data_IF_090759976660
#
_entry.id   IF_090759976660
#
_cell.length_a   1.000
_cell.length_b   1.000
_cell.length_c   1.000
_cell.angle_alpha   90.00
_cell.angle_beta   90.00
_cell.angle_gamma   90.00
#
_symmetry.space_group_name_H-M   'P 1'
#
loop_
_entity.id
_entity.type
_entity.pdbx_description
1 polymer ?
#
# COMPACT_ATOMS: atom_id res chain seq x y z
N UNK A 1 78.02 -9.52 0.80
CA UNK A 1 77.77 -9.10 2.05
C UNK A 1 76.39 -8.71 2.28
N UNK A 2 75.45 -9.31 2.83
CA UNK A 2 74.84 -8.95 4.52
C UNK A 2 73.69 -7.56 4.52
N UNK A 3 72.52 -7.45 4.87
CA UNK A 3 71.33 -8.25 5.38
C UNK A 3 70.20 -7.81 5.16
N UNK A 4 68.82 -8.22 4.61
CA UNK A 4 67.65 -8.31 5.33
C UNK A 4 67.08 -6.90 5.74
N UNK A 5 65.39 -6.44 6.44
CA UNK A 5 64.55 -6.43 5.31
C UNK A 5 63.51 -5.37 5.61
N UNK A 6 62.59 -5.22 4.50
CA UNK A 6 61.51 -4.27 4.71
C UNK A 6 60.04 -5.34 4.23
N UNK A 7 59.26 -4.93 4.69
CA UNK A 7 57.55 -5.26 4.39
C UNK A 7 57.00 -4.06 5.11
N UNK A 8 55.82 -3.91 4.73
CA UNK A 8 55.29 -3.79 3.73
C UNK A 8 54.26 -2.15 2.61
N UNK A 9 53.74 -2.44 1.54
CA UNK A 9 53.23 -1.59 1.51
C UNK A 9 51.74 -2.26 0.89
N UNK A 10 51.40 -2.60 1.69
CA UNK A 10 49.79 -3.14 1.36
C UNK A 10 48.76 -2.39 0.71
N UNK A 11 48.35 -2.42 -0.64
CA UNK A 11 47.99 -1.41 -1.43
C UNK A 11 46.84 -1.23 -1.16
N UNK A 12 45.54 -0.07 -1.00
CA UNK A 12 44.28 0.67 -0.44
C UNK A 12 43.34 -0.37 -1.00
N UNK A 13 43.45 -1.11 -2.04
CA UNK A 13 41.79 -2.49 -1.94
C UNK A 13 41.74 -2.86 -1.26
N UNK A 14 42.40 -3.41 0.17
CA UNK A 14 42.14 -3.91 1.40
C UNK A 14 40.83 -2.77 2.46
N UNK A 15 40.60 -1.69 2.04
CA UNK A 15 39.78 -1.19 2.31
C UNK A 15 38.34 -1.08 1.41
N UNK A 16 38.31 -1.09 0.41
CA UNK A 16 37.03 -1.58 -0.18
C UNK A 16 36.23 -2.47 -0.10
N UNK A 17 36.59 -3.92 0.74
CA UNK A 17 35.97 -4.41 1.89
C UNK A 17 35.95 -4.42 2.73
N UNK A 18 35.40 -3.00 3.90
CA UNK A 18 34.82 -3.45 5.04
C UNK A 18 34.08 -4.29 4.69
N UNK A 19 33.81 -5.62 5.20
CA UNK A 19 33.13 -6.50 5.79
C UNK A 19 31.78 -5.59 6.38
N UNK A 20 30.91 -6.06 5.62
CA UNK A 20 29.56 -5.73 6.46
C UNK A 20 29.54 -6.65 7.87
N UNK A 21 30.24 -6.63 8.98
CA UNK A 21 30.40 -7.51 10.15
C UNK A 21 29.05 -6.84 10.63
N UNK A 22 28.29 -6.77 10.57
CA UNK A 22 27.06 -5.53 11.00
C UNK A 22 26.31 -7.72 11.69
N UNK A 23 26.51 -7.62 12.83
CA UNK A 23 25.36 -8.60 13.51
C UNK A 23 24.11 -8.79 12.71
N UNK A 24 23.39 -9.96 12.50
CA UNK A 24 22.41 -9.92 12.05
C UNK A 24 21.20 -9.10 12.69
N UNK A 25 20.42 -8.09 11.81
CA UNK A 25 19.02 -7.20 12.43
C UNK A 25 18.10 -8.55 13.72
N UNK A 26 18.44 -8.26 14.78
CA UNK A 26 17.38 -9.15 15.43
C UNK A 26 16.17 -7.97 15.80
N UNK A 27 14.85 -8.61 15.58
CA UNK A 27 13.69 -7.89 15.96
C UNK A 27 13.66 -7.26 17.38
N UNK A 28 14.29 -7.85 18.26
CA UNK A 28 14.56 -7.01 19.76
C UNK A 28 15.22 -5.61 19.50
N UNK A 29 16.08 -5.53 18.66
CA UNK A 29 17.03 -4.40 18.43
C UNK A 29 16.02 -3.35 17.58
N UNK A 30 14.74 -3.44 17.38
CA UNK A 30 13.64 -2.73 16.61
C UNK A 30 12.68 -2.42 17.12
N UNK A 31 12.55 -1.45 18.39
CA UNK A 31 12.08 -0.89 19.44
C UNK A 31 10.35 -0.43 18.66
N UNK A 32 9.90 -0.27 17.31
CA UNK A 32 8.62 0.18 17.36
C UNK A 32 7.83 -1.32 16.50
N UNK A 33 9.57 -2.21 16.29
CA UNK A 33 8.25 -3.93 15.86
C UNK A 33 8.03 -4.52 17.26
N UNK A 34 8.14 -4.11 18.97
CA UNK A 34 8.20 -4.62 20.03
C UNK A 34 6.95 -3.37 20.56
N UNK A 35 5.96 -2.41 20.03
CA UNK A 35 4.94 -1.93 20.97
C UNK A 35 4.10 -2.96 21.04
N UNK A 36 3.57 -2.59 21.41
CA UNK A 36 1.74 -3.70 22.08
C UNK A 36 0.98 -3.58 21.26
N UNK A 37 1.11 -2.68 19.83
CA UNK A 37 0.05 -2.63 19.07
C UNK A 37 0.76 -2.92 17.62
N UNK A 38 1.92 -3.96 17.82
CA UNK A 38 2.83 -4.63 17.00
C UNK A 38 2.29 -5.96 17.00
N UNK A 39 2.06 -6.52 16.04
CA UNK A 39 1.58 -8.01 16.04
C UNK A 39 2.58 -8.73 15.21
N UNK A 40 3.42 -10.03 15.68
CA UNK A 40 4.49 -10.63 14.21
C UNK A 40 3.95 -12.19 15.01
N UNK A 41 4.04 -12.82 14.13
CA UNK A 41 3.65 -14.43 14.40
C UNK A 41 4.91 -15.20 14.12
N UNK A 42 5.47 -15.21 13.03
CA UNK A 42 6.90 -15.70 12.88
C UNK A 42 8.19 -14.21 13.19
N UNK A 43 8.62 -14.30 14.23
CA UNK A 43 9.66 -13.47 13.83
C UNK A 43 10.88 -13.99 14.03
N UNK A 44 10.64 -14.99 13.19
CA UNK A 44 12.26 -15.70 12.75
C UNK A 44 12.05 -15.22 11.34
N UNK A 45 11.10 -15.22 10.90
CA UNK A 45 10.51 -15.33 8.90
C UNK A 45 10.61 -13.30 9.43
N UNK A 46 10.06 -12.85 9.69
CA UNK A 46 10.07 -11.31 9.70
C UNK A 46 11.70 -10.58 10.04
N UNK A 47 12.72 -11.35 10.66
CA UNK A 47 14.14 -11.20 10.62
C UNK A 47 15.16 -11.61 9.67
N UNK A 48 14.59 -13.03 8.80
CA UNK A 48 15.25 -13.27 7.76
C UNK A 48 15.39 -12.27 6.53
N UNK A 49 13.95 -11.81 6.29
CA UNK A 49 13.25 -11.06 5.53
C UNK A 49 14.33 -9.42 5.39
N UNK A 50 14.19 -8.91 6.43
CA UNK A 50 14.55 -7.75 6.96
C UNK A 50 16.12 -7.45 6.73
N UNK A 51 16.69 -8.86 6.87
CA UNK A 51 18.19 -8.90 6.69
C UNK A 51 18.25 -9.06 5.39
N UNK A 52 17.45 -9.53 4.68
CA UNK A 52 17.55 -10.05 3.26
C UNK A 52 17.75 -8.48 2.46
N UNK A 53 16.67 -7.59 3.13
CA UNK A 53 16.70 -6.67 2.77
C UNK A 53 17.73 -5.67 2.61
N UNK A 54 18.15 -5.43 3.71
CA UNK A 54 19.32 -5.08 4.29
C UNK A 54 20.65 -5.07 3.48
N UNK A 55 20.41 -6.22 3.16
CA UNK A 55 21.57 -6.59 2.46
C UNK A 55 21.65 -6.70 1.10
N UNK A 56 20.92 -6.68 0.49
CA UNK A 56 20.09 -5.64 -0.84
C UNK A 56 19.97 -4.49 -1.39
N UNK A 57 19.71 -3.93 -0.29
CA UNK A 57 19.61 -2.39 -0.13
C UNK A 57 18.80 -2.21 -0.97
N UNK A 58 18.01 -0.68 -0.73
CA UNK A 58 16.97 -0.09 -1.69
C UNK A 58 17.06 -0.20 -3.17
N UNK A 59 17.92 -0.42 -4.05
CA UNK A 59 18.17 -0.51 -5.44
C UNK A 59 17.26 -1.82 -5.86
N UNK A 60 17.40 -2.90 -4.79
CA UNK A 60 16.04 -4.23 -5.40
C UNK A 60 14.75 -3.84 -4.86
N UNK A 61 14.20 -3.17 -3.93
CA UNK A 61 13.18 -2.59 -2.80
C UNK A 61 12.02 -1.96 -4.02
N UNK A 62 11.17 -2.55 -3.77
CA UNK A 62 9.70 -1.95 -4.15
C UNK A 62 8.56 -1.39 -3.17
N UNK A 63 7.74 -0.95 -3.50
CA UNK A 63 6.14 -0.96 -2.53
C UNK A 63 4.94 -1.17 -3.49
N UNK A 64 4.16 -1.90 -2.94
CA UNK A 64 2.87 -2.41 -3.01
C UNK A 64 2.24 -1.80 -2.15
N UNK A 65 1.02 -0.95 -2.11
CA UNK A 65 0.36 -0.22 -1.35
C UNK A 65 -1.38 -0.04 -1.60
N UNK A 66 -2.14 -0.67 -0.89
CA UNK A 66 -3.64 -0.37 -1.03
C UNK A 66 -3.63 1.00 -0.70
N UNK A 67 -4.82 2.22 -1.05
CA UNK A 67 -4.89 3.32 -0.65
C UNK A 67 -6.15 3.33 0.58
N UNK A 68 -7.54 2.98 0.45
CA UNK A 68 -8.28 3.60 1.26
C UNK A 68 -8.29 2.67 2.56
N UNK A 69 -8.29 3.69 3.68
CA UNK A 69 -7.92 2.95 4.84
C UNK A 69 -6.68 2.42 5.04
N UNK A 70 -5.42 1.93 4.37
CA UNK A 70 -4.10 2.04 4.05
C UNK A 70 -3.06 2.98 4.20
N UNK A 71 -3.35 4.05 2.77
CA UNK A 71 -2.68 5.45 3.18
C UNK A 71 -3.80 6.40 3.62
N UNK A 72 -4.77 6.25 3.52
CA UNK A 72 -5.50 7.17 4.42
C UNK A 72 -5.84 6.13 5.81
N UNK A 73 -6.03 6.79 6.64
CA UNK A 73 -6.60 6.76 7.87
C UNK A 73 -7.71 6.50 8.42
N UNK A 74 -7.39 4.78 8.91
CA UNK A 74 -8.85 4.32 9.46
C UNK A 74 -10.05 5.38 10.18
N UNK A 75 -9.32 6.13 11.60
CA UNK A 75 -10.15 7.18 12.25
C UNK A 75 -9.05 8.15 12.09
N UNK A 76 -10.19 9.70 12.03
CA UNK A 76 -9.46 10.53 12.81
C UNK A 76 -8.65 10.81 13.92
N UNK A 77 -8.26 12.05 14.95
CA UNK A 77 -7.72 11.88 15.55
C UNK A 77 -9.00 12.15 16.87
N UNK A 78 -9.75 12.36 16.23
CA UNK A 78 -11.02 12.62 16.77
C UNK A 78 -12.34 11.64 17.04
N UNK A 79 -11.92 10.32 16.62
CA UNK A 79 -12.36 9.32 16.38
C UNK A 79 -13.51 9.10 15.28
N UNK A 80 -13.62 10.32 14.15
CA UNK A 80 -14.61 10.56 12.69
C UNK A 80 -13.69 9.69 11.95
N UNK A 81 -14.90 8.84 11.29
CA UNK A 81 -14.65 8.00 10.21
C UNK A 81 -14.31 8.82 8.93
N UNK A 82 -13.16 8.32 7.69
CA UNK A 82 -12.45 9.16 7.07
C UNK A 82 -13.07 8.24 5.82
N UNK A 83 -14.18 8.49 4.98
CA UNK A 83 -14.55 8.07 3.63
C UNK A 83 -13.55 7.71 2.85
N UNK A 84 -13.69 6.17 2.06
CA UNK A 84 -13.20 5.84 1.00
C UNK A 84 -13.11 6.94 -0.32
N UNK A 85 -12.35 6.39 -1.11
CA UNK A 85 -12.02 6.79 -2.44
C UNK A 85 -13.70 7.12 -3.23
N UNK A 86 -14.34 5.94 -2.61
CA UNK A 86 -16.15 6.30 -3.34
C UNK A 86 -16.93 7.34 -2.67
N UNK A 87 -16.48 7.22 -1.02
CA UNK A 87 -17.17 8.27 -0.43
C UNK A 87 -16.97 9.66 -0.75
N UNK A 88 -15.49 9.90 -0.81
CA UNK A 88 -15.34 11.19 -1.46
C UNK A 88 -15.68 11.49 -2.59
N UNK A 89 -16.25 10.73 -3.87
CA UNK A 89 -17.10 10.27 -5.19
C UNK A 89 -18.32 11.37 -4.51
N UNK A 90 -18.95 10.27 -3.60
CA UNK A 90 -20.44 10.43 -3.15
C UNK A 90 -20.79 11.90 -2.47
N UNK A 91 -19.32 12.20 -2.35
CA UNK A 91 -20.05 14.14 -1.47
C UNK A 91 -19.99 14.96 -2.46
N UNK A 92 -19.84 15.08 -4.08
CA UNK A 92 -19.63 15.92 -5.14
C UNK A 92 -20.91 16.03 -5.07
N UNK A 93 -21.68 17.31 -5.42
CA UNK A 93 -23.02 17.90 -5.01
C UNK A 93 -23.78 17.99 -6.32
N UNK A 94 -22.73 18.10 -7.14
CA UNK A 94 -23.10 17.75 -8.44
C UNK A 94 -23.57 16.11 -9.03
N UNK A 95 -23.39 15.45 -8.44
CA UNK A 95 -24.02 14.04 -8.33
C UNK A 95 -25.61 14.19 -8.29
N UNK A 96 -26.32 13.57 -9.04
CA UNK A 96 -27.62 13.20 -9.03
C UNK A 96 -28.34 12.36 -7.64
N UNK A 97 -29.31 12.55 -7.17
CA UNK A 97 -29.57 12.35 -5.56
C UNK A 97 -30.01 10.98 -5.97
N UNK A 98 -30.39 10.66 -6.96
CA UNK A 98 -30.99 8.95 -7.36
C UNK A 98 -29.70 7.81 -7.33
N UNK A 99 -28.45 8.92 -7.95
CA UNK A 99 -27.23 7.80 -7.92
C UNK A 99 -26.62 7.68 -6.73
N UNK A 100 -26.68 8.49 -5.84
CA UNK A 100 -26.06 8.72 -4.74
C UNK A 100 -26.42 7.67 -3.72
N UNK A 101 -28.22 7.39 -4.00
CA UNK A 101 -29.34 6.63 -3.39
C UNK A 101 -28.80 5.15 -3.31
N UNK A 102 -28.82 5.00 -4.67
CA UNK A 102 -28.58 3.99 -5.10
C UNK A 102 -27.29 2.82 -5.03
N UNK A 103 -26.20 3.98 -5.03
CA UNK A 103 -24.84 3.62 -4.58
C UNK A 103 -24.67 3.42 -2.90
N UNK A 104 -25.04 3.89 -2.17
CA UNK A 104 -26.03 3.79 -0.96
C UNK A 104 -26.19 2.35 -0.85
N UNK A 105 -27.31 2.06 -1.44
CA UNK A 105 -28.05 0.84 -1.49
C UNK A 105 -27.22 -0.64 -2.08
N UNK A 106 -26.49 -0.26 -3.13
CA UNK A 106 -25.26 -1.55 -3.11
C UNK A 106 -24.53 -1.68 -2.23
N UNK A 107 -23.84 -0.60 -1.57
CA UNK A 107 -22.67 -0.52 -0.58
C UNK A 107 -23.50 -1.39 0.75
N UNK A 108 -24.73 -0.98 1.06
CA UNK A 108 -25.22 -1.74 2.07
C UNK A 108 -25.59 -3.13 2.00
N UNK A 109 -25.85 -3.52 0.82
CA UNK A 109 -25.70 -5.08 0.75
C UNK A 109 -24.35 -5.55 0.36
N UNK A 110 -23.55 -4.95 -0.35
CA UNK A 110 -22.74 -6.08 -0.99
C UNK A 110 -21.34 -5.58 0.24
N UNK A 111 -21.10 -4.83 1.10
CA UNK A 111 -20.46 -4.56 1.61
C UNK A 111 -20.23 -5.63 3.15
N UNK A 112 -21.13 -5.75 4.01
CA UNK A 112 -21.09 -6.94 4.57
C UNK A 112 -20.54 -7.98 4.24
N UNK A 113 -21.01 -8.39 2.86
CA UNK A 113 -20.67 -9.68 2.29
C UNK A 113 -19.10 -9.99 1.73
N UNK A 114 -18.96 -8.73 1.43
CA UNK A 114 -16.81 -8.72 1.25
C UNK A 114 -16.23 -9.02 2.56
N UNK A 115 -16.73 -8.36 3.68
CA UNK A 115 -16.01 -8.54 4.75
C UNK A 115 -16.22 -9.03 6.09
N UNK A 116 -17.17 -10.31 5.45
CA UNK A 116 -17.29 -11.58 6.42
C UNK A 116 -16.19 -12.61 6.51
N UNK A 117 -15.98 -12.89 7.49
CA UNK A 117 -15.24 -14.22 7.27
C UNK A 117 -16.11 -15.22 6.83
N UNK A 118 -17.07 -15.58 7.13
CA UNK A 118 -17.89 -16.80 7.14
C UNK A 118 -18.57 -16.75 5.75
N UNK A 119 -17.94 -16.17 4.85
CA UNK A 119 -18.49 -16.39 3.45
C UNK A 119 -17.75 -17.02 2.74
N UNK A 120 -17.59 -17.73 2.02
CA UNK A 120 -16.01 -18.22 1.04
C UNK A 120 -16.02 -17.39 0.06
N UNK A 121 -14.62 -17.84 -0.16
CA UNK A 121 -13.87 -16.75 -1.04
C UNK A 121 -14.70 -16.43 -2.28
N UNK A 122 -15.37 -17.84 -2.75
CA UNK A 122 -15.85 -18.01 -4.16
C UNK A 122 -17.27 -17.23 -4.32
N UNK A 123 -17.74 -17.33 -3.05
CA UNK A 123 -19.00 -15.81 -3.17
C UNK A 123 -18.85 -15.23 -3.04
N UNK A 124 -18.10 -14.68 -2.14
CA UNK A 124 -17.43 -12.79 -2.12
C UNK A 124 -17.08 -12.54 -3.49
N UNK A 125 -16.23 -13.26 -4.99
CA UNK A 125 -16.16 -12.65 -6.15
C UNK A 125 -17.03 -12.58 -6.94
N UNK A 126 -17.97 -13.75 -6.53
CA UNK A 126 -19.92 -13.39 -7.28
C UNK A 126 -20.05 -12.27 -6.93
N UNK A 127 -20.27 -11.98 -5.72
CA UNK A 127 -20.95 -10.51 -5.05
C UNK A 127 -19.90 -9.37 -5.60
N UNK A 128 -18.59 -9.46 -5.57
CA UNK A 128 -17.91 -8.18 -6.07
C UNK A 128 -18.18 -7.87 -7.39
N UNK A 129 -18.26 -9.12 -8.29
CA UNK A 129 -18.50 -8.88 -9.23
C UNK A 129 -19.52 -8.03 -9.89
N UNK A 130 -20.53 -8.62 -9.26
CA UNK A 130 -21.95 -7.99 -8.75
C UNK A 130 -21.96 -6.40 -8.50
N UNK A 131 -21.83 -6.53 -7.42
CA UNK A 131 -21.62 -5.31 -7.03
C UNK A 131 -21.56 -4.16 -8.01
N UNK A 132 -20.26 -4.40 -8.62
CA UNK A 132 -18.94 -3.46 -9.13
C UNK A 132 -19.77 -3.30 -10.36
N UNK A 133 -20.68 -4.48 -11.19
CA UNK A 133 -21.33 -4.37 -12.40
C UNK A 133 -22.35 -3.12 -12.35
N UNK A 134 -23.13 -3.73 -11.03
CA UNK A 134 -24.42 -2.65 -10.59
C UNK A 134 -23.99 -1.29 -10.96
N UNK A 135 -22.42 -1.06 -10.13
CA UNK A 135 -21.69 0.41 -9.61
C UNK A 135 -21.69 1.53 -11.28
N UNK A 136 -21.04 0.31 -11.70
CA UNK A 136 -20.37 0.86 -13.10
C UNK A 136 -22.11 1.26 -13.51
N UNK A 137 -22.90 0.26 -13.94
CA UNK A 137 -24.21 0.63 -14.66
C UNK A 137 -25.30 1.65 -13.81
N UNK A 138 -24.90 2.25 -12.60
CA UNK A 138 -24.99 3.41 -12.05
C UNK A 138 -24.63 4.50 -12.51
N UNK A 139 -23.17 4.87 -12.80
CA UNK A 139 -22.44 5.63 -12.99
C UNK A 139 -22.49 6.05 -14.32
N UNK A 140 -23.89 6.00 -15.22
CA UNK A 140 -24.14 5.68 -16.56
C UNK A 140 -25.02 6.88 -16.71
N UNK A 141 -25.39 7.73 -17.69
CA UNK A 141 -26.44 8.92 -18.26
C UNK A 141 -26.19 10.17 -17.20
N UNK A 142 -25.42 10.68 -16.48
CA UNK A 142 -24.94 11.67 -16.18
C UNK A 142 -24.28 12.96 -16.30
N UNK A 143 -23.94 14.26 -16.79
CA UNK A 143 -22.76 15.01 -16.90
C UNK A 143 -21.92 14.91 -15.67
N UNK A 144 -20.43 14.89 -15.58
CA UNK A 144 -19.90 15.02 -13.95
C UNK A 144 -18.75 16.09 -14.69
N UNK A 145 -17.71 17.10 -13.47
CA UNK A 145 -16.95 18.00 -13.89
C UNK A 145 -15.74 17.09 -12.85
N UNK A 146 -14.49 16.48 -13.41
CA UNK A 146 -13.55 16.25 -12.40
C UNK A 146 -12.77 17.03 -11.44
N UNK A 147 -13.17 18.08 -11.50
CA UNK A 147 -12.70 19.34 -10.93
C UNK A 147 -13.36 19.46 -9.46
N UNK A 148 -14.74 18.70 -9.65
CA UNK A 148 -15.18 19.05 -8.77
C UNK A 148 -14.66 17.90 -7.64
N UNK A 149 -13.92 16.41 -7.69
CA UNK A 149 -13.26 16.16 -7.36
C UNK A 149 -11.98 16.61 -6.46
N UNK A 150 -11.57 17.88 -6.93
CA UNK A 150 -10.12 18.27 -6.89
C UNK A 150 -10.87 18.86 -5.23
N UNK A 151 -11.93 19.66 -5.09
CA UNK A 151 -12.24 20.16 -4.32
C UNK A 151 -13.00 19.45 -2.95
N UNK A 152 -13.32 18.56 -3.09
CA UNK A 152 -13.59 17.32 -1.88
C UNK A 152 -12.58 16.81 -1.71
N UNK A 153 -11.74 16.35 -2.51
CA UNK A 153 -10.38 15.94 -1.80
C UNK A 153 -9.17 16.71 -1.04
N UNK A 154 -9.49 17.73 -1.61
CA UNK A 154 -8.90 19.15 -0.75
C UNK A 154 -9.42 19.22 0.92
N UNK A 155 -10.38 18.84 1.33
CA UNK A 155 -11.16 18.60 2.82
C UNK A 155 -10.69 17.57 3.18
N UNK A 156 -10.33 16.65 2.62
CA UNK A 156 -9.90 15.29 3.33
C UNK A 156 -8.39 14.78 3.28
N UNK A 157 -7.37 16.13 2.35
CA UNK A 157 -5.95 15.78 2.56
C UNK A 157 -5.50 16.15 3.76
N UNK A 158 -5.94 15.77 4.73
CA UNK A 158 -5.34 15.72 6.09
C UNK A 158 -5.46 14.51 6.52
N UNK A 159 -6.77 13.57 6.05
CA UNK A 159 -6.34 12.48 6.58
C UNK A 159 -5.70 11.06 6.34
N UNK A 160 -4.35 11.78 5.38
CA UNK A 160 -3.40 10.92 5.29
C UNK A 160 -2.64 10.07 6.88
N UNK A 161 -2.27 9.05 7.03
CA UNK A 161 -2.04 8.23 8.03
C UNK A 161 -0.39 9.20 8.50
N UNK A 162 -0.36 9.47 9.72
CA UNK A 162 1.02 10.28 10.08
C UNK A 162 2.56 9.60 9.46
N UNK A 163 3.14 10.86 9.36
CA UNK A 163 4.44 10.86 8.16
C UNK A 163 4.40 10.10 7.16
N UNK A 164 3.31 10.37 6.32
CA UNK A 164 2.63 9.58 5.26
C UNK A 164 4.19 10.51 4.12
N UNK A 165 4.38 11.91 4.70
CA UNK A 165 4.76 12.46 3.89
C UNK A 165 6.56 12.57 3.58
N UNK A 166 6.90 12.12 5.14
CA UNK A 166 8.31 11.49 5.12
C UNK A 166 8.49 10.26 4.53
N UNK A 167 8.07 9.41 4.55
CA UNK A 167 8.08 7.67 3.95
C UNK A 167 8.09 8.01 2.25
N UNK A 168 7.11 9.09 1.69
CA UNK A 168 6.99 8.88 0.37
C UNK A 168 7.78 9.87 -0.35
N UNK A 169 8.47 10.86 0.25
CA UNK A 169 9.25 11.68 -0.19
C UNK A 169 11.05 10.63 0.12
N UNK A 170 11.00 10.10 0.68
CA UNK A 170 12.05 9.23 1.23
C UNK A 170 11.97 8.48 -0.22
N UNK A 171 11.42 7.24 -0.35
CA UNK A 171 11.11 6.47 -1.59
C UNK A 171 11.05 7.11 -2.96
N UNK A 172 10.54 8.39 -3.01
CA UNK A 172 10.95 8.87 -4.53
C UNK A 172 12.11 9.65 -4.24
N UNK A 173 13.32 9.96 -3.26
CA UNK A 173 14.10 10.60 -3.40
C UNK A 173 15.56 9.04 -3.75
N UNK A 174 15.18 8.27 -3.07
CA UNK A 174 15.57 6.64 -3.56
C UNK A 174 15.45 6.34 -4.93
N UNK A 175 14.42 6.71 -5.67
CA UNK A 175 13.96 6.46 -6.62
C UNK A 175 13.12 4.72 -6.84
N UNK A 176 12.55 4.33 -5.76
CA UNK A 176 12.18 3.12 -5.19
C UNK A 176 11.04 3.20 -5.69
N UNK A 177 10.02 2.59 -6.60
CA UNK A 177 9.07 2.00 -7.12
C UNK A 177 7.69 2.17 -6.28
N UNK A 178 6.23 3.00 -5.95
CA UNK A 178 5.50 2.30 -5.73
C UNK A 178 4.31 2.28 -6.28
N UNK A 179 3.68 1.13 -6.11
CA UNK A 179 2.25 0.85 -6.99
C UNK A 179 1.49 0.97 -5.84
N UNK A 180 0.31 2.08 -6.32
CA UNK A 180 -0.86 2.33 -5.15
C UNK A 180 -1.76 1.38 -6.04
N UNK A 181 -2.67 -0.02 -5.79
CA UNK A 181 -3.12 -0.80 -6.21
C UNK A 181 -4.28 -0.76 -5.50
N UNK A 182 -5.44 0.28 -5.78
CA UNK A 182 -6.90 0.28 -5.19
C UNK A 182 -7.93 -0.03 -5.67
N UNK A 183 -8.74 -1.17 -5.31
CA UNK A 183 -10.13 -1.22 -5.41
C UNK A 183 -10.85 -0.06 -5.55
N UNK A 184 -10.44 1.13 -4.98
CA UNK A 184 -11.53 2.40 -4.90
C UNK A 184 -11.78 3.46 -5.91
N UNK A 185 -11.86 4.09 -6.09
CA UNK A 185 -12.12 5.26 -7.61
C UNK A 185 -10.77 5.95 -7.52
N UNK A 186 -10.25 5.44 -8.77
CA UNK A 186 -8.63 6.25 -9.03
C UNK A 186 -8.57 7.46 -9.83
N UNK A 187 -9.46 8.26 -9.88
CA UNK A 187 -9.32 9.85 -9.80
C UNK A 187 -9.82 10.42 -8.61
N UNK A 188 -10.47 9.71 -7.02
CA UNK A 188 -10.30 10.19 -5.82
C UNK A 188 -9.16 10.28 -5.19
N UNK A 189 -8.58 9.00 -5.53
CA UNK A 189 -7.04 8.65 -5.34
C UNK A 189 -6.24 9.27 -5.78
N UNK A 190 -6.24 9.53 -6.92
CA UNK A 190 -4.78 10.72 -7.73
C UNK A 190 -5.60 12.16 -7.21
N UNK A 191 -6.35 12.56 -7.20
CA UNK A 191 -6.92 13.48 -6.35
C UNK A 191 -6.19 14.03 -4.95
N UNK A 192 -6.84 13.35 -4.07
CA UNK A 192 -6.18 12.80 -2.54
C UNK A 192 -4.77 13.02 -2.60
N UNK A 193 -3.99 12.02 -3.48
CA UNK A 193 -2.36 12.03 -3.18
C UNK A 193 -1.86 12.83 -3.67
N UNK A 194 -2.44 13.80 -5.01
CA UNK A 194 -2.01 15.49 -5.17
C UNK A 194 -2.01 16.51 -4.27
N UNK A 195 -3.87 16.84 -3.52
CA UNK A 195 -3.88 17.71 -2.53
C UNK A 195 -3.24 17.31 -1.55
N UNK A 196 -3.00 16.11 -1.28
CA UNK A 196 -1.95 15.75 0.00
C UNK A 196 -0.64 15.88 -0.17
N UNK A 197 0.19 16.49 -2.19
CA UNK A 197 1.14 16.76 -2.08
C UNK A 197 2.48 15.49 -1.64
N UNK A 198 1.66 14.29 -2.08
CA UNK A 198 2.34 12.69 -1.83
C UNK A 198 2.45 12.02 -3.26
N UNK A 199 2.25 12.93 -4.02
CA UNK A 199 2.00 12.26 -5.77
C UNK A 199 3.09 12.46 -6.46
N UNK A 200 4.23 11.59 -6.17
CA UNK A 200 5.79 12.06 -6.38
C UNK A 200 5.80 10.92 -7.70
N UNK A 201 6.97 11.41 -8.78
CA UNK A 201 7.16 10.51 -10.15
C UNK A 201 7.27 9.28 -9.55
N UNK A 202 7.69 8.78 -8.86
CA UNK A 202 8.03 7.45 -8.95
C UNK A 202 6.43 6.61 -8.25
N UNK A 203 5.64 6.84 -8.28
CA UNK A 203 4.53 6.82 -7.72
C UNK A 203 3.15 6.51 -9.40
N UNK A 204 2.78 5.03 -9.49
CA UNK A 204 1.84 4.40 -10.08
C UNK A 204 0.75 3.93 -9.08
N UNK A 205 -0.53 5.06 -9.97
CA UNK A 205 -1.94 4.58 -9.14
C UNK A 205 -2.55 3.16 -10.63
N UNK A 206 -2.89 1.85 -9.53
CA UNK A 206 -3.80 1.12 -10.57
C UNK A 206 -5.31 1.09 -9.89
N UNK A 207 -6.35 1.10 -10.47
CA UNK A 207 -7.70 1.22 -10.05
C UNK A 207 -8.78 2.19 -10.62
N UNK A 208 -9.92 1.89 -10.26
CA UNK A 208 -10.83 1.77 -10.85
C UNK A 208 -11.22 3.55 -11.36
N UNK A 209 -11.23 3.60 -13.04
CA UNK A 209 -11.16 4.96 -12.98
C UNK A 209 -12.45 5.21 -14.02
N UNK A 210 -13.19 6.61 -13.88
CA UNK A 210 -14.40 6.96 -14.40
C UNK A 210 -13.96 6.70 -15.72
N UNK A 211 -14.72 6.14 -16.54
CA UNK A 211 -14.96 5.95 -18.03
C UNK A 211 -16.22 7.70 -18.56
N UNK A 212 -15.71 8.25 -19.40
CA UNK A 212 -16.45 9.31 -20.49
C UNK A 212 -17.16 9.08 -21.50
N UNK A 213 -18.06 9.18 -21.90
CA UNK A 213 -18.48 8.88 -23.39
C UNK A 213 -17.79 10.05 -24.34
N UNK A 214 -17.62 11.43 -23.73
CA UNK A 214 -17.58 12.57 -24.25
C UNK A 214 -16.47 13.37 -23.05
N UNK A 215 -16.52 14.80 -23.13
CA UNK A 215 -15.96 15.48 -22.00
C UNK A 215 -16.48 15.45 -20.85
N UNK A 216 -17.89 15.41 -20.89
CA UNK A 216 -18.18 15.03 -19.36
C UNK A 216 -19.30 14.10 -18.98
N UNK A 217 -19.56 13.73 -19.90
CA UNK A 217 -20.75 12.19 -20.13
C UNK A 217 -20.40 11.26 -18.94
N UNK A 218 -20.63 10.69 -18.06
CA UNK A 218 -20.23 9.40 -17.46
C UNK A 218 -20.79 7.88 -18.15
N UNK A 219 -20.09 7.15 -18.61
CA UNK A 219 -20.07 5.94 -19.17
C UNK A 219 -20.01 5.06 -18.23
N UNK A 220 -19.96 4.75 -17.07
CA UNK A 220 -19.79 3.77 -16.61
C UNK A 220 -17.84 4.10 -15.56
N UNK A 221 -17.21 2.77 -15.30
CA UNK A 221 -15.70 2.55 -15.43
C UNK A 221 -14.62 1.97 -16.28
N UNK A 222 -13.89 2.58 -16.44
CA UNK A 222 -12.86 1.94 -17.49
C UNK A 222 -12.74 0.07 -17.52
N UNK A 223 -12.02 0.11 -18.14
CA UNK A 223 -11.58 -1.65 -17.68
C UNK A 223 -10.34 -2.04 -18.19
N UNK A 224 -9.68 -2.74 -17.59
CA UNK A 224 -10.59 -3.99 -16.40
C UNK A 224 -10.85 -3.39 -15.45
N UNK A 225 -11.88 -4.01 -14.71
CA UNK A 225 -12.68 -3.67 -13.12
C UNK A 225 -11.38 -4.48 -12.17
N UNK A 226 -11.40 -3.29 -11.48
CA UNK A 226 -10.49 -4.04 -9.73
C UNK A 226 -11.35 -4.32 -8.94
N UNK A 227 -11.26 -5.25 -8.36
CA UNK A 227 -12.01 -5.83 -6.71
C UNK A 227 -11.32 -5.88 -6.04
N UNK A 228 -11.67 -6.19 -4.59
CA UNK A 228 -10.79 -6.69 -3.80
C UNK A 228 -9.95 -7.85 -4.22
N UNK A 229 -10.72 -9.00 -4.67
CA UNK A 229 -10.17 -9.94 -4.76
C UNK A 229 -9.49 -10.78 -6.29
N UNK A 230 -8.95 -9.59 -6.93
CA UNK A 230 -8.44 -9.85 -8.42
C UNK A 230 -7.12 -9.27 -8.45
N UNK A 231 -7.06 -8.32 -7.19
CA UNK A 231 -5.54 -7.47 -6.90
C UNK A 231 -4.50 -7.95 -7.15
N UNK A 232 -3.97 -8.83 -8.40
CA UNK A 232 -2.58 -9.84 -8.54
C UNK A 232 -1.95 -9.19 -9.53
N UNK A 233 -0.64 -9.73 -9.96
CA UNK A 233 0.14 -9.73 -11.07
C UNK A 233 -0.36 -9.49 -12.19
N UNK A 234 -1.74 -10.70 -12.37
CA UNK A 234 -2.08 -10.36 -14.15
C UNK A 234 -2.38 -8.85 -14.20
N UNK A 235 -2.79 -7.76 -13.39
CA UNK A 235 -3.15 -6.83 -13.60
C UNK A 235 -2.01 -5.79 -14.26
N UNK A 236 -1.12 -6.52 -13.66
CA UNK A 236 0.31 -5.69 -14.20
C UNK A 236 1.04 -6.10 -15.26
N UNK A 237 0.95 -6.89 -15.70
CA UNK A 237 0.99 -7.61 -17.32
C UNK A 237 0.77 -6.66 -18.03
N UNK A 238 1.63 -5.99 -19.32
CA UNK A 238 1.26 -4.98 -20.48
C UNK A 238 1.54 -3.57 -19.78
N UNK A 239 1.86 -3.28 -18.47
CA UNK A 239 1.82 -2.07 -17.83
C UNK A 239 3.02 -1.66 -17.81
N UNK A 240 3.27 -0.14 -18.47
CA UNK A 240 4.88 0.68 -18.00
C UNK A 240 5.47 0.06 -16.58
N UNK A 241 4.55 -0.20 -15.32
CA UNK A 241 5.05 -0.55 -14.19
C UNK A 241 5.63 -1.80 -14.35
N UNK A 242 5.31 -2.71 -14.85
CA UNK A 242 5.81 -3.83 -14.68
C UNK A 242 7.54 -4.33 -15.29
N UNK A 243 7.83 -3.15 -16.56
CA UNK A 243 8.80 -2.69 -16.98
C UNK A 243 10.13 -1.69 -15.73
N UNK A 244 9.54 -1.35 -14.46
CA UNK A 244 9.84 -0.85 -13.34
C UNK A 244 9.73 -1.63 -12.47
N UNK A 245 9.94 -2.56 -12.59
CA UNK A 245 9.84 -3.99 -11.29
C UNK A 245 10.33 -4.80 -11.97
N UNK A 246 10.58 -5.25 -12.56
CA UNK A 246 11.06 -6.77 -13.23
C UNK A 246 12.56 -7.11 -12.52
N UNK A 247 13.13 -6.17 -11.71
CA UNK A 247 14.69 -6.30 -11.42
C UNK A 247 14.04 -5.90 -9.86
N UNK A 248 13.22 -5.59 -9.17
CA UNK A 248 12.98 -5.24 -7.68
C UNK A 248 12.40 -6.36 -7.10
N UNK A 249 13.09 -7.33 -6.27
CA UNK A 249 12.56 -9.06 -6.14
C UNK A 249 11.94 -8.11 -4.51
N UNK A 250 12.95 -7.32 -3.67
CA UNK A 250 12.13 -6.91 -2.52
C UNK A 250 11.04 -6.27 -2.16
N UNK A 251 9.84 -6.32 -1.50
CA UNK A 251 8.57 -6.12 -1.89
C UNK A 251 8.07 -5.72 -0.14
N UNK A 252 7.86 -4.35 -0.08
CA UNK A 252 6.92 -4.30 1.13
C UNK A 252 5.40 -4.08 0.67
N UNK A 253 4.90 -4.91 0.97
CA UNK A 253 3.33 -4.64 0.88
C UNK A 253 2.46 -4.54 1.72
N UNK A 254 1.70 -3.37 2.16
CA UNK A 254 1.14 -3.07 2.80
C UNK A 254 -0.41 -2.53 2.66
N UNK A 255 -1.44 -3.09 3.37
CA UNK A 255 -3.19 -3.71 3.17
C UNK A 255 -3.41 -3.04 4.20
N UNK A 256 -5.35 -3.08 4.45
CA UNK A 256 -5.94 -2.98 5.82
C UNK A 256 -7.25 -4.08 5.24
N UNK A 257 -7.30 -4.89 4.38
CA UNK A 257 -8.00 -5.84 3.93
C UNK A 257 -7.20 -7.05 3.98
N UNK A 258 -7.47 -8.84 4.73
CA UNK A 258 -6.96 -9.82 4.24
C UNK A 258 -7.24 -9.99 2.91
N UNK A 259 -7.76 -9.44 1.77
CA UNK A 259 -7.57 -9.68 0.28
C UNK A 259 -6.28 -8.69 -0.32
N UNK A 260 -5.48 -8.16 0.20
CA UNK A 260 -4.53 -7.02 0.11
C UNK A 260 -3.43 -7.83 -0.05
N UNK A 261 -3.43 -8.99 0.60
CA UNK A 261 -2.28 -9.84 0.96
C UNK A 261 -1.87 -10.76 -0.41
N UNK A 262 -2.99 -10.60 -1.53
CA UNK A 262 -2.82 -11.23 -2.68
C UNK A 262 -2.11 -10.41 -3.75
N UNK A 263 -1.62 -8.66 -3.27
CA UNK A 263 -1.69 -7.78 -3.97
C UNK A 263 -0.36 -8.25 -4.62
N UNK A 264 0.82 -8.98 -4.17
CA UNK A 264 2.07 -9.83 -4.55
C UNK A 264 1.90 -11.27 -5.10
N UNK A 265 0.46 -11.60 -5.33
CA UNK A 265 0.36 -13.25 -6.08
C UNK A 265 0.69 -12.93 -7.08
N UNK A 266 1.36 -13.69 -7.75
CA UNK A 266 2.23 -13.75 -9.64
C UNK A 266 4.06 -13.36 -9.07
N UNK A 267 4.57 -12.70 -8.12
CA UNK A 267 5.46 -12.33 -7.83
C UNK A 267 6.46 -13.55 -7.89
N UNK A 268 7.62 -13.37 -8.65
CA UNK A 268 8.57 -14.88 -8.51
C UNK A 268 8.83 -15.29 -7.49
N UNK A 269 8.48 -16.41 -6.93
CA UNK A 269 9.05 -17.44 -5.75
C UNK A 269 10.53 -16.88 -5.30
N UNK A 270 11.72 -16.14 -5.85
CA UNK A 270 12.80 -16.24 -5.70
C UNK A 270 12.54 -14.55 -5.13
N UNK A 271 11.79 -13.58 -5.30
CA UNK A 271 11.08 -13.09 -3.95
C UNK A 271 11.12 -12.88 -2.68
N UNK A 272 11.57 -11.67 -2.14
CA UNK A 272 11.67 -11.82 -0.68
C UNK A 272 10.13 -10.73 -0.71
N UNK A 273 9.30 -11.06 0.31
CA UNK A 273 7.54 -10.17 0.22
C UNK A 273 7.64 -10.12 1.98
N UNK A 274 7.41 -8.94 2.54
CA UNK A 274 7.07 -9.12 3.72
C UNK A 274 5.87 -7.49 3.55
N UNK A 275 5.10 -8.61 4.65
CA UNK A 275 3.23 -7.91 4.36
C UNK A 275 3.18 -7.56 5.50
N UNK A 276 2.95 -6.13 5.71
CA UNK A 276 2.07 -5.21 6.42
C UNK A 276 0.55 -5.16 6.24
N UNK A 277 -0.35 -5.74 7.47
CA UNK A 277 -1.48 -5.63 8.01
C UNK A 277 -2.10 -4.32 8.65
N UNK A 278 -2.89 -3.35 8.44
CA UNK A 278 -3.42 -2.37 9.60
C UNK A 278 -4.58 -2.67 9.59
N UNK A 279 -4.82 -3.61 11.05
CA UNK A 279 -6.11 -4.05 11.64
C UNK A 279 -7.16 -2.86 12.27
N UNK A 280 -7.72 -2.19 12.34
CA UNK A 280 -8.47 -1.46 13.39
C UNK A 280 -10.23 -2.14 13.32
N UNK A 281 -10.87 -2.59 12.18
CA UNK A 281 -12.64 -3.02 12.67
C UNK A 281 -12.26 -3.94 13.23
N UNK A 282 -13.01 -4.32 13.78
CA UNK A 282 -13.42 -6.32 15.20
C UNK A 282 -11.98 -6.34 15.13
N UNK A 283 -10.64 -5.80 15.60
CA UNK A 283 -9.82 -6.36 15.84
C UNK A 283 -9.66 -7.67 16.70
N UNK A 284 -10.41 -7.51 17.44
CA UNK A 284 -10.30 -8.79 18.29
C UNK A 284 -10.80 -10.28 17.64
N UNK A 285 -11.92 -10.04 16.45
CA UNK A 285 -12.30 -10.98 16.12
C UNK A 285 -11.62 -11.87 14.72
N UNK A 286 -10.96 -10.48 14.05
CA UNK A 286 -9.98 -10.81 13.18
C UNK A 286 -8.79 -10.80 13.11
N UNK A 287 -7.73 -10.99 14.13
CA UNK A 287 -6.38 -10.88 14.64
C UNK A 287 -5.80 -12.10 14.26
N UNK A 288 -6.51 -13.19 14.41
CA UNK A 288 -5.53 -14.62 14.16
C UNK A 288 -5.41 -14.62 12.90
N UNK A 289 -6.40 -14.32 11.95
CA UNK A 289 -6.35 -14.43 10.82
C UNK A 289 -5.21 -13.25 10.01
N UNK A 290 -5.42 -12.21 10.60
CA UNK A 290 -4.65 -11.12 10.30
C UNK A 290 -3.20 -11.41 10.33
N UNK A 291 -3.08 -12.61 11.41
CA UNK A 291 -1.72 -12.52 11.84
C UNK A 291 -1.53 -13.96 11.07
N UNK A 292 -2.24 -15.03 10.62
CA UNK A 292 -1.99 -15.61 9.75
C UNK A 292 -1.73 -15.43 8.26
N UNK A 293 -2.06 -14.33 8.00
CA UNK A 293 -2.06 -13.60 6.59
C UNK A 293 -0.72 -12.72 6.01
N UNK A 294 -0.84 -12.05 7.12
CA UNK A 294 0.48 -10.68 7.20
C UNK A 294 1.14 -11.39 7.75
N UNK A 295 2.60 -10.77 7.56
CA UNK A 295 4.25 -10.66 8.63
C UNK A 295 4.20 -10.02 9.82
N UNK A 296 3.50 -8.48 9.58
CA UNK A 296 3.41 -7.72 10.55
C UNK A 296 1.66 -7.30 10.60
N UNK A 297 1.19 -7.33 11.48
CA UNK A 297 -0.24 -6.48 12.15
C UNK A 297 0.05 -5.51 13.12
N UNK A 298 -0.33 -4.30 12.36
CA UNK A 298 -0.53 -2.78 13.02
C UNK A 298 -1.79 -2.72 14.10
N UNK A 299 -2.39 -2.68 14.92
CA UNK A 299 -3.64 -3.17 15.52
C UNK A 299 -3.65 -1.00 15.89
N UNK A 300 -5.06 -0.77 15.06
CA UNK A 300 -4.81 0.71 15.21
C UNK A 300 -4.04 2.05 15.40
N UNK A 301 -2.59 1.53 14.26
CA UNK A 301 -1.85 2.45 14.15
C UNK A 301 -2.60 3.40 12.75
N UNK A 302 -2.62 4.48 13.15
CA UNK A 302 -3.16 5.48 12.40
C UNK A 302 -1.56 6.26 11.82
N UNK A 303 -0.36 5.62 11.41
CA UNK A 303 1.14 5.97 11.12
C UNK A 303 1.68 5.19 10.36
N UNK A 304 2.73 5.90 9.89
CA UNK A 304 3.12 5.36 8.95
C UNK A 304 4.81 4.73 9.19
N UNK A 305 5.00 5.11 10.30
CA UNK A 305 6.29 4.68 11.57
C UNK A 305 6.91 3.65 11.42
N UNK A 306 6.18 2.64 11.25
CA UNK A 306 7.12 1.09 10.78
C UNK A 306 7.08 1.00 9.41
N UNK A 307 6.69 1.15 8.54
CA UNK A 307 7.05 1.49 6.57
C UNK A 307 8.59 2.46 6.86
N UNK A 308 8.42 2.99 7.21
CA UNK A 308 9.53 4.14 7.64
C UNK A 308 10.42 3.80 8.03
N UNK A 309 10.33 3.00 9.56
CA UNK A 309 11.53 2.87 10.22
C UNK A 309 12.72 1.38 9.26
N UNK A 310 11.47 0.25 8.39
CA UNK A 310 11.63 -0.29 7.60
C UNK A 310 13.04 0.13 6.53
N UNK A 311 12.20 0.94 5.63
CA UNK A 311 13.00 1.92 4.80
C UNK A 311 14.54 2.54 5.56
N UNK A 312 14.47 3.31 6.30
CA UNK A 312 16.05 3.79 7.14
C UNK A 312 16.60 2.64 7.42
N UNK A 313 16.30 1.65 8.04
CA UNK A 313 17.26 0.05 8.39
C UNK A 313 17.67 -0.15 6.76
N UNK A 314 17.05 -0.09 5.88
CA UNK A 314 17.37 -1.04 4.73
C UNK A 314 18.31 0.32 3.74
N UNK A 315 18.08 1.58 4.15
CA UNK A 315 19.37 2.61 4.04
C UNK A 315 20.61 2.56 4.67
N UNK A 316 20.86 1.64 5.98
CA UNK A 316 21.38 2.00 6.63
C UNK A 316 21.66 3.16 7.55
N UNK A 317 20.75 3.67 7.92
CA UNK A 317 20.16 4.58 8.69
C UNK A 317 19.64 4.17 9.91
N UNK A 318 20.46 4.42 11.07
CA UNK A 318 20.14 3.98 12.47
C UNK A 318 18.99 5.08 12.69
N UNK A 319 17.47 4.39 12.91
CA UNK A 319 16.37 4.99 13.48
C UNK A 319 16.63 5.58 14.56
N UNK A 320 16.93 7.02 14.84
CA UNK A 320 16.74 8.49 15.52
C UNK A 320 15.40 7.25 17.01
N UNK A 321 15.82 7.23 17.44
CA UNK A 321 15.68 7.03 18.72
C UNK A 321 14.68 8.99 19.43
N UNK A 322 13.50 8.76 19.19
CA UNK A 322 12.82 9.97 20.18
C UNK A 322 12.07 9.06 20.87
#
# INVERSE_FOLDING_TARGET
MSNSPKIPDVNDSEVANAIINSKPLRLEDVAILNNDNCKIKDKQRVERILNEFMSGGHERLQIVSDFDFTITKQRTSNGATVPSSFGIFEECKSLPPNFVKAARELHDIYRPIEVSPHISRAEKVKAMIEWWTKSGENLMGFTFDLKEIDEIAKKYAYSMRDNSHELFRNLDALNIPVLVFSAGLGNCVIAMLRQAGLFYPNMKVISNFLQFKDETMLNGFQEPIIHTFNKNETMLEGTDYYDLVHSRDHIILMGDSLADSGMADGVPASSHVLKIGFLFHHANEYLEEYMNTFDIVLIDDQTMNVPLTLLKLIEGKTPSTE
#
